data_IF_062237560570
#
_entry.id   IF_062237560570
#
_cell.length_a   1.000
_cell.length_b   1.000
_cell.length_c   1.000
_cell.angle_alpha   90.00
_cell.angle_beta   90.00
_cell.angle_gamma   90.00
#
_symmetry.space_group_name_H-M   'P 1'
#
loop_
_entity.id
_entity.type
_entity.pdbx_description
1 polymer ?
#
# COMPACT_ATOMS: atom_id res chain seq x y z
N UNK A 1 7.26 -14.84 20.61
CA UNK A 1 6.69 -13.53 19.96
C UNK A 1 5.52 -13.77 19.96
N UNK A 2 4.67 -12.63 20.29
CA UNK A 2 3.29 -12.27 20.37
C UNK A 2 1.82 -12.53 19.34
N UNK A 3 1.20 -13.12 19.15
CA UNK A 3 0.22 -12.81 17.73
C UNK A 3 0.76 -11.46 16.87
N UNK A 4 -0.09 -10.60 18.08
CA UNK A 4 0.70 -9.23 17.22
C UNK A 4 1.12 -8.47 16.70
N UNK A 5 2.45 -9.34 17.62
CA UNK A 5 4.09 -8.63 17.03
C UNK A 5 4.25 -9.31 15.62
N UNK A 6 3.63 -10.92 15.47
CA UNK A 6 3.86 -11.44 14.06
C UNK A 6 2.80 -10.86 13.19
N UNK A 7 1.84 -10.50 13.42
CA UNK A 7 0.74 -10.03 12.60
C UNK A 7 1.16 -8.87 11.51
N UNK A 8 1.84 -7.87 13.01
CA UNK A 8 2.31 -6.71 12.22
C UNK A 8 3.56 -6.67 11.23
N UNK A 9 4.39 -7.61 11.54
CA UNK A 9 5.36 -8.18 10.62
C UNK A 9 4.91 -8.91 9.33
N UNK A 10 4.10 -9.97 9.09
CA UNK A 10 3.39 -10.34 8.46
C UNK A 10 3.16 -9.54 7.51
N UNK A 11 1.41 -8.61 7.87
CA UNK A 11 1.51 -7.57 6.86
C UNK A 11 2.09 -6.39 6.26
N UNK A 12 3.50 -6.57 6.70
CA UNK A 12 4.45 -5.35 6.46
C UNK A 12 5.58 -6.42 5.52
N UNK A 13 6.20 -7.61 5.57
CA UNK A 13 6.54 -7.59 4.28
C UNK A 13 6.28 -7.70 2.73
N UNK A 14 5.00 -7.86 2.36
CA UNK A 14 4.46 -7.56 1.37
C UNK A 14 5.46 -5.63 1.10
N UNK A 15 4.63 -4.94 1.74
CA UNK A 15 4.88 -3.62 1.58
C UNK A 15 6.75 -3.04 1.46
N UNK A 16 7.32 -4.09 2.19
CA UNK A 16 8.60 -4.19 1.56
C UNK A 16 9.14 -4.30 0.29
N UNK A 17 8.54 -5.81 -0.24
CA UNK A 17 8.63 -6.53 -1.77
C UNK A 17 8.25 -5.75 -2.43
N UNK A 18 6.95 -5.13 -2.63
CA UNK A 18 6.11 -4.02 -3.20
C UNK A 18 6.80 -2.92 -3.02
N UNK A 19 7.13 -2.66 -2.43
CA UNK A 19 8.22 -1.13 -2.31
C UNK A 19 9.43 -0.76 -2.88
N UNK A 20 10.31 -1.83 -3.07
CA UNK A 20 11.54 -2.17 -4.01
C UNK A 20 10.70 -2.55 -5.00
N UNK A 21 10.08 -3.22 -5.40
CA UNK A 21 9.29 -3.85 -7.11
C UNK A 21 8.61 -2.67 -7.96
N UNK A 22 8.58 -1.35 -6.84
CA UNK A 22 7.98 0.05 -7.55
C UNK A 22 9.07 0.51 -8.26
N UNK A 23 10.40 0.91 -7.56
CA UNK A 23 11.61 1.47 -7.83
C UNK A 23 12.20 -0.09 -9.12
N UNK A 24 11.93 -0.77 -9.20
CA UNK A 24 12.76 -1.76 -10.13
C UNK A 24 11.83 -1.67 -11.17
N UNK A 25 10.10 -1.66 -11.30
CA UNK A 25 9.45 -1.89 -12.51
C UNK A 25 8.89 -0.82 -13.06
N UNK A 26 9.52 0.62 -12.47
CA UNK A 26 9.28 1.88 -12.48
C UNK A 26 8.55 2.40 -13.85
N UNK A 27 8.91 1.81 -14.90
CA UNK A 27 8.06 2.37 -16.35
C UNK A 27 7.25 1.71 -16.71
N UNK A 28 7.31 0.13 -16.02
CA UNK A 28 6.22 -0.87 -16.59
C UNK A 28 5.01 -0.49 -15.60
N UNK A 29 5.11 0.54 -14.50
CA UNK A 29 4.28 1.05 -13.73
C UNK A 29 3.66 2.42 -14.23
N UNK A 30 4.37 3.43 -14.24
CA UNK A 30 4.05 4.34 -15.28
C UNK A 30 3.03 4.79 -15.58
N UNK A 31 2.63 3.78 -16.85
CA UNK A 31 1.08 4.06 -17.75
C UNK A 31 0.30 3.85 -16.88
N UNK A 32 0.30 3.40 -15.42
CA UNK A 32 -0.93 2.85 -14.98
C UNK A 32 -1.37 4.54 -13.83
N UNK A 33 -0.50 5.42 -14.22
CA UNK A 33 -0.66 6.38 -13.42
C UNK A 33 -1.78 7.19 -14.03
N UNK A 34 -3.18 7.59 -13.22
CA UNK A 34 -3.77 8.25 -14.20
C UNK A 34 -3.74 9.80 -14.14
N UNK A 35 -2.42 10.41 -13.65
CA UNK A 35 -2.20 12.29 -13.37
C UNK A 35 -0.54 11.83 -13.85
N UNK A 36 -0.79 13.09 -14.48
CA UNK A 36 0.67 13.86 -14.87
C UNK A 36 2.03 13.17 -14.21
N UNK A 37 3.20 12.70 -14.56
CA UNK A 37 3.95 12.86 -13.64
C UNK A 37 4.83 11.27 -13.64
N UNK A 38 3.66 10.58 -14.21
CA UNK A 38 4.04 8.85 -14.37
C UNK A 38 5.04 8.23 -13.13
N UNK A 39 6.07 8.02 -13.58
CA UNK A 39 7.74 7.38 -12.88
C UNK A 39 7.62 7.94 -11.54
N UNK A 40 7.65 9.35 -11.64
CA UNK A 40 7.89 10.20 -10.23
C UNK A 40 6.79 9.80 -9.16
N UNK A 41 5.29 9.18 -9.60
CA UNK A 41 4.16 8.74 -8.62
C UNK A 41 4.58 7.14 -8.72
N UNK A 42 5.16 6.82 -9.54
CA UNK A 42 5.38 5.23 -9.07
C UNK A 42 6.55 5.03 -7.66
N UNK A 43 7.82 5.85 -8.00
CA UNK A 43 9.00 6.12 -7.06
C UNK A 43 8.06 6.87 -5.55
N UNK A 44 7.55 7.68 -5.55
CA UNK A 44 6.84 8.50 -4.40
C UNK A 44 5.78 7.11 -3.57
N UNK A 45 5.28 6.15 -4.43
CA UNK A 45 4.26 4.89 -3.84
C UNK A 45 5.20 4.07 -3.24
N UNK A 46 6.45 3.75 -3.99
CA UNK A 46 7.27 2.90 -3.31
C UNK A 46 8.08 3.48 -2.22
N UNK A 47 8.18 4.75 -2.19
CA UNK A 47 8.92 5.01 -1.11
C UNK A 47 8.19 5.08 0.10
N UNK A 48 6.47 5.33 -0.01
CA UNK A 48 5.49 5.25 1.21
C UNK A 48 5.36 4.23 1.59
N UNK A 49 5.27 2.77 0.73
CA UNK A 49 5.18 1.32 0.78
C UNK A 49 6.80 1.19 1.86
N UNK A 50 7.79 1.55 1.55
CA UNK A 50 9.26 1.24 2.49
C UNK A 50 8.71 2.13 3.77
N UNK A 51 8.69 3.61 3.58
CA UNK A 51 8.06 4.08 5.34
C UNK A 51 7.27 3.74 5.74
N UNK A 52 6.17 3.26 5.23
CA UNK A 52 5.02 2.39 6.23
C UNK A 52 5.85 1.04 6.69
N UNK A 53 6.09 0.43 6.10
CA UNK A 53 7.10 -0.90 6.97
C UNK A 53 8.37 -0.44 7.67
N UNK A 54 9.31 0.64 7.30
CA UNK A 54 10.47 0.80 8.57
C UNK A 54 9.86 1.69 9.58
N UNK A 55 8.37 2.00 9.66
CA UNK A 55 7.82 2.92 10.51
C UNK A 55 7.47 1.95 11.44
N UNK A 56 6.63 0.67 11.57
CA UNK A 56 6.24 -0.33 12.11
C UNK A 56 7.31 -1.24 12.49
N UNK A 57 8.50 -1.70 11.63
CA UNK A 57 9.74 -2.36 12.05
C UNK A 57 10.54 -1.18 13.49
N UNK A 58 10.84 -0.16 13.54
CA UNK A 58 10.92 0.86 14.31
C UNK A 58 10.10 1.21 15.53
N UNK A 59 8.88 1.24 15.39
CA UNK A 59 8.00 1.51 15.98
C UNK A 59 7.84 3.16 16.38
N UNK A 60 8.10 3.37 15.49
CA UNK A 60 8.55 4.99 15.21
C UNK A 60 7.23 5.74 14.16
N UNK A 61 6.07 6.42 14.52
CA UNK A 61 5.09 7.47 14.15
C UNK A 61 3.94 6.06 13.37
N UNK A 62 3.84 4.96 13.69
CA UNK A 62 3.24 3.99 13.40
C UNK A 62 1.50 4.35 13.18
N UNK A 63 1.21 4.69 13.99
CA UNK A 63 -0.27 4.90 13.80
C UNK A 63 -0.35 6.09 12.61
N UNK A 64 0.42 7.34 12.47
CA UNK A 64 0.23 7.80 11.08
C UNK A 64 1.02 6.92 9.74
N UNK A 65 1.62 6.32 9.90
CA UNK A 65 2.54 5.41 8.80
C UNK A 65 0.95 4.81 8.14
N UNK A 66 0.50 3.75 9.09
CA UNK A 66 -0.33 3.21 8.79
C UNK A 66 -1.62 3.96 8.43
N UNK A 67 -1.98 4.82 8.79
CA UNK A 67 -3.13 5.82 8.49
C UNK A 67 -2.83 6.05 6.97
N UNK A 68 -2.05 6.95 6.68
CA UNK A 68 -1.38 7.15 5.34
C UNK A 68 -1.37 6.09 4.47
N UNK A 69 -0.64 4.76 4.65
CA UNK A 69 -0.98 3.71 3.60
C UNK A 69 -2.00 3.27 3.73
N UNK A 70 -2.67 3.16 4.87
CA UNK A 70 -4.11 2.55 4.26
C UNK A 70 -5.34 3.32 3.41
N UNK A 71 -4.83 4.78 3.64
CA UNK A 71 -5.43 5.89 2.42
C UNK A 71 -4.61 6.01 1.25
N UNK A 72 -3.46 5.80 1.06
CA UNK A 72 -2.54 5.71 -0.22
C UNK A 72 -3.01 4.16 -0.96
N UNK A 73 -3.45 3.41 -0.44
CA UNK A 73 -3.86 1.77 -0.96
C UNK A 73 -5.52 1.85 -1.43
N UNK A 74 -6.43 2.77 -0.68
CA UNK A 74 -7.63 3.36 -1.10
C UNK A 74 -7.50 4.22 -2.07
N UNK A 75 -6.57 5.07 -2.78
CA UNK A 75 -6.58 6.02 -3.50
C UNK A 75 -6.44 5.25 -4.61
N UNK A 76 -5.34 3.95 -4.59
CA UNK A 76 -4.77 2.95 -5.94
C UNK A 76 -6.24 2.61 -5.89
N UNK A 77 -6.92 1.76 -5.09
CA UNK A 77 -8.11 1.17 -5.29
C UNK A 77 -9.32 2.26 -6.26
N UNK A 78 -9.28 3.37 -5.76
CA UNK A 78 -10.40 4.54 -6.53
C UNK A 78 -9.55 4.44 -8.21
N UNK A 79 -8.06 4.96 -7.89
CA UNK A 79 -7.88 5.50 -9.46
C UNK A 79 -6.96 4.53 -10.35
N UNK A 80 -6.88 3.85 -9.70
CA UNK A 80 -6.57 2.78 -11.30
C UNK A 80 -7.33 1.47 -11.09
N UNK A 81 -7.86 0.63 -9.84
CA UNK A 81 -8.11 -0.85 -9.59
C UNK A 81 -9.53 -0.86 -10.19
N UNK A 82 -10.64 0.60 -10.11
CA UNK A 82 -12.08 0.50 -10.30
C UNK A 82 -12.04 0.95 -11.67
N UNK A 83 -11.39 2.10 -12.36
CA UNK A 83 -11.58 2.30 -13.73
C UNK A 83 -10.69 0.75 -14.17
N UNK A 84 -10.28 0.48 -14.18
CA UNK A 84 -9.64 -0.73 -14.60
C UNK A 84 -10.55 -1.59 -15.14
N UNK A 85 -11.05 -2.00 -13.83
CA UNK A 85 -12.58 -3.14 -14.39
C UNK A 85 -13.40 -2.48 -14.84
N UNK A 86 -13.73 -1.04 -14.92
CA UNK A 86 -15.06 -0.27 -15.66
C UNK A 86 -14.56 -0.51 -16.71
N UNK A 87 -13.47 -0.16 -17.57
CA UNK A 87 -12.86 -0.52 -18.55
C UNK A 87 -12.24 -1.84 -19.59
N UNK A 88 -13.09 -2.75 -19.38
CA UNK A 88 -13.61 -3.95 -19.53
C UNK A 88 -12.51 -4.96 -18.81
N UNK A 89 -11.67 -4.93 -18.24
CA UNK A 89 -10.67 -5.70 -17.40
C UNK A 89 -10.66 -6.24 -15.74
N UNK A 90 -12.46 -6.41 -15.77
CA UNK A 90 -12.40 -6.86 -14.71
C UNK A 90 -11.80 -8.29 -14.09
N UNK A 91 -11.56 -8.86 -14.73
CA UNK A 91 -11.09 -10.18 -14.62
C UNK A 91 -9.68 -9.97 -14.10
N UNK A 92 -8.81 -9.12 -14.73
CA UNK A 92 -7.73 -8.70 -13.86
C UNK A 92 -7.84 -8.04 -12.85
N UNK A 93 -8.58 -7.03 -12.78
CA UNK A 93 -8.58 -5.95 -11.74
C UNK A 93 -9.34 -5.73 -10.36
N UNK A 94 -10.37 -7.23 -10.60
CA UNK A 94 -10.84 -7.45 -9.11
C UNK A 94 -10.21 -7.97 -7.82
N UNK A 95 -9.43 -8.88 -8.15
CA UNK A 95 -8.10 -9.30 -7.41
C UNK A 95 -7.81 -8.44 -6.65
N UNK A 96 -6.94 -7.42 -7.79
CA UNK A 96 -5.71 -6.34 -7.05
C UNK A 96 -6.52 -5.61 -6.02
N UNK A 97 -7.82 -5.40 -6.73
CA UNK A 97 -9.08 -4.35 -6.06
C UNK A 97 -9.46 -4.72 -4.24
N UNK A 98 -10.04 -5.93 -4.72
CA UNK A 98 -10.28 -6.39 -3.42
C UNK A 98 -9.59 -6.49 -2.11
N UNK A 99 -8.16 -7.49 -2.68
CA UNK A 99 -7.14 -7.29 -1.88
C UNK A 99 -6.54 -6.42 -1.10
N UNK A 100 -6.51 -4.77 -1.92
CA UNK A 100 -5.77 -3.77 -1.61
C UNK A 100 -6.79 -3.28 -0.51
N UNK A 101 -7.79 -3.31 -1.27
CA UNK A 101 -9.23 -3.54 0.12
C UNK A 101 -8.94 -3.28 1.57
N UNK A 102 -8.80 -4.80 1.25
CA UNK A 102 -8.45 -5.76 2.53
C UNK A 102 -7.41 -4.96 3.22
N UNK A 103 -5.90 -5.06 3.03
CA UNK A 103 -4.67 -4.62 3.26
C UNK A 103 -5.40 -3.00 3.76
N UNK A 104 -6.01 -2.47 3.14
CA UNK A 104 -6.38 -1.16 3.77
C UNK A 104 -6.92 -0.98 5.09
N UNK A 105 -7.85 -1.95 4.92
CA UNK A 105 -8.58 -2.03 6.53
C UNK A 105 -7.37 -2.57 7.49
N UNK A 106 -6.51 -3.10 7.16
CA UNK A 106 -6.11 -3.92 7.99
C UNK A 106 -5.11 -3.07 8.38
N UNK A 107 -4.44 -1.95 7.65
CA UNK A 107 -3.46 -0.81 8.02
C UNK A 107 -4.19 0.03 9.21
N UNK A 108 -5.61 0.82 8.64
CA UNK A 108 -6.56 1.34 9.74
C UNK A 108 -6.48 0.86 11.10
N UNK A 109 -6.19 -0.97 11.18
CA UNK A 109 -7.03 -1.34 12.42
C UNK A 109 -5.72 -1.09 13.16
N UNK A 110 -4.27 -1.88 12.36
CA UNK A 110 -3.14 -1.89 12.82
C UNK A 110 -2.30 -0.10 13.40
N UNK A 111 -3.26 0.98 12.96
CA UNK A 111 -2.95 2.17 13.36
C UNK A 111 -3.68 2.64 14.33
N UNK A 112 -4.83 1.81 14.51
CA UNK A 112 -5.51 2.37 15.87
C UNK A 112 -5.13 1.55 17.16
N UNK A 113 -4.52 -0.07 17.07
CA UNK A 113 -3.40 -0.55 18.07
C UNK A 113 -2.44 0.71 18.64
N UNK A 114 -2.14 1.18 17.75
CA UNK A 114 -0.53 1.79 18.17
C UNK A 114 -0.71 3.81 18.09
N UNK A 115 -2.69 3.97 18.36
CA UNK A 115 -2.91 5.12 18.67
C UNK A 115 -2.58 5.31 20.36
N UNK A 116 -1.47 6.39 20.84
CA UNK A 116 -1.76 6.93 21.70
C UNK A 116 -0.25 6.36 22.36
N UNK A 117 0.60 5.26 22.06
CA UNK A 117 1.96 4.79 22.04
C UNK A 117 3.26 5.61 21.68
#
# INVERSE_FOLDING_TARGET
MSLPTLGKYLYTVPFVAFGILHFLNTEALAGMVPIPGGSLWVYLTGLCLLAASVSVYTGKHTALAMKLLGLLLLIIVVTIHVPGMLGGGADTWMTPMLHTTGLAGAAFVLAGVHEGS
#
